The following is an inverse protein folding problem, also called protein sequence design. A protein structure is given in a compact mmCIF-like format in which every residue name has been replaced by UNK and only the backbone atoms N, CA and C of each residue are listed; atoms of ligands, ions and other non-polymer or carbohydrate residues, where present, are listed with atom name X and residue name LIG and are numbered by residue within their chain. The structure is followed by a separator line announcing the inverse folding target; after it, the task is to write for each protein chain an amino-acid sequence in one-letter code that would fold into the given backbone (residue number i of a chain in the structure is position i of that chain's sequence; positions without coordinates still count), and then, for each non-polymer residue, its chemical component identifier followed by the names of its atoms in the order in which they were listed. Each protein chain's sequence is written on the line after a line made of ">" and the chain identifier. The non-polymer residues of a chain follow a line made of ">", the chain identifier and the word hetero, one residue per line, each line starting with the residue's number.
data_IF_825254063789
#
_entry.id   IF_825254063789
#
_cell.length_a   1.000
_cell.length_b   1.000
_cell.length_c   1.000
_cell.angle_alpha   90.00
_cell.angle_beta   90.00
_cell.angle_gamma   90.00
#
_symmetry.space_group_name_H-M   'P 1'
#
loop_
_entity.id
_entity.type
_entity.pdbx_description
1 polymer ?
#
# COMPACT_ATOMS: atom_id res chain seq x y z
N UNK A 1 -6.82 -10.35 -13.19
CA UNK A 1 -7.28 -11.52 -11.86
C UNK A 1 -8.51 -10.76 -11.51
N UNK A 2 -9.50 -11.23 -10.90
CA UNK A 2 -10.34 -11.06 -10.09
C UNK A 2 -10.29 -10.10 -8.62
N UNK A 3 -10.84 -9.34 -8.61
CA UNK A 3 -10.65 -8.18 -7.29
C UNK A 3 -11.79 -8.43 -6.44
N UNK A 4 -11.02 -8.03 -4.84
CA UNK A 4 -11.84 -8.41 -3.84
C UNK A 4 -13.09 -8.10 -3.55
N UNK A 5 -13.35 -6.48 -4.34
CA UNK A 5 -14.59 -5.14 -4.27
C UNK A 5 -14.91 -4.62 -5.25
N UNK A 6 -16.23 -4.81 -5.42
CA UNK A 6 -17.22 -4.18 -6.47
C UNK A 6 -16.22 -2.89 -6.71
N UNK A 7 -16.14 -2.57 -7.83
CA UNK A 7 -15.47 -1.19 -8.05
C UNK A 7 -13.78 -0.89 -7.69
N UNK A 8 -13.07 -1.73 -7.19
CA UNK A 8 -11.74 -2.07 -7.35
C UNK A 8 -11.64 -2.82 -8.42
N UNK A 9 -10.54 -2.59 -9.19
CA UNK A 9 -9.56 -3.27 -10.17
C UNK A 9 -8.24 -3.79 -9.46
N UNK A 10 -7.37 -5.08 -9.64
CA UNK A 10 -6.91 -5.31 -9.32
C UNK A 10 -5.85 -6.19 -10.61
N UNK A 11 -4.65 -5.60 -10.54
CA UNK A 11 -3.46 -6.12 -11.33
C UNK A 11 -2.91 -7.01 -11.21
N UNK A 12 -2.53 -8.32 -12.63
CA UNK A 12 -1.88 -9.47 -12.66
C UNK A 12 -0.68 -9.05 -11.55
N UNK A 13 0.06 -8.32 -11.74
CA UNK A 13 1.47 -8.16 -11.90
C UNK A 13 1.16 -7.67 -9.89
N UNK A 14 0.44 -7.21 -9.27
CA UNK A 14 -0.26 -6.56 -8.14
C UNK A 14 0.11 -7.67 -7.24
N UNK A 15 -1.38 -8.71 -7.67
CA UNK A 15 -1.81 -10.62 -7.51
C UNK A 15 -0.66 -11.28 -7.02
N UNK A 16 0.26 -11.25 -7.91
CA UNK A 16 1.59 -12.02 -7.96
C UNK A 16 2.83 -12.01 -6.76
N UNK A 17 2.89 -10.44 -7.19
CA UNK A 17 3.85 -9.32 -6.22
C UNK A 17 3.49 -9.90 -5.03
N UNK A 18 2.11 -9.61 -4.81
CA UNK A 18 1.74 -10.15 -3.27
C UNK A 18 1.92 -11.61 -2.57
N UNK A 19 1.97 -12.11 -3.72
CA UNK A 19 1.89 -13.89 -3.25
C UNK A 19 3.07 -14.57 -3.61
N UNK A 20 3.99 -13.92 -4.38
CA UNK A 20 5.29 -14.75 -4.52
C UNK A 20 6.00 -14.65 -3.06
N UNK A 21 7.18 -15.39 -2.88
CA UNK A 21 7.90 -15.81 -1.92
C UNK A 21 9.05 -14.66 -1.88
N UNK A 22 9.53 -14.24 -2.90
CA UNK A 22 10.61 -13.37 -3.20
C UNK A 22 9.75 -11.94 -2.31
N UNK A 23 8.58 -11.93 -2.38
CA UNK A 23 8.00 -10.52 -2.09
C UNK A 23 6.91 -10.55 -0.81
N UNK A 24 6.29 -11.20 -0.78
CA UNK A 24 5.01 -11.85 0.13
C UNK A 24 5.38 -11.02 1.34
N UNK A 25 6.59 -11.19 1.94
CA UNK A 25 6.47 -10.84 3.30
C UNK A 25 6.98 -9.53 3.38
N UNK A 26 7.65 -8.40 2.47
CA UNK A 26 7.75 -7.66 2.17
C UNK A 26 6.45 -6.81 2.20
N UNK A 27 5.92 -7.23 1.32
CA UNK A 27 4.23 -6.59 1.15
C UNK A 27 3.64 -6.88 2.27
N UNK A 28 3.49 -8.04 3.39
CA UNK A 28 2.67 -7.91 4.08
C UNK A 28 3.03 -6.96 4.94
N UNK A 29 4.86 -6.74 5.53
CA UNK A 29 5.24 -5.90 6.00
C UNK A 29 4.66 -4.26 6.76
N UNK A 30 4.34 -3.36 5.05
CA UNK A 30 3.43 -2.69 4.99
C UNK A 30 2.12 -2.40 5.80
N UNK A 31 1.63 -3.81 6.08
CA UNK A 31 0.23 -3.47 6.46
C UNK A 31 0.06 -2.90 7.90
N UNK A 32 -0.63 -1.88 8.31
CA UNK A 32 -0.69 -1.70 9.97
C UNK A 32 0.58 -0.75 10.40
N UNK A 33 1.65 -0.72 9.41
CA UNK A 33 3.05 0.12 9.92
C UNK A 33 3.18 1.40 8.60
N UNK A 34 2.28 2.16 9.48
CA UNK A 34 2.37 3.57 8.47
C UNK A 34 3.82 4.11 7.79
N UNK A 35 5.04 4.26 9.44
CA UNK A 35 6.24 4.60 9.53
C UNK A 35 6.88 4.04 8.51
N UNK A 36 7.01 2.94 8.17
CA UNK A 36 7.67 2.20 7.20
C UNK A 36 7.36 2.33 6.02
N UNK A 37 5.80 2.49 5.56
CA UNK A 37 5.02 2.41 4.45
C UNK A 37 5.35 4.21 3.93
N UNK A 38 5.62 4.83 4.66
CA UNK A 38 5.94 6.38 4.37
C UNK A 38 7.49 6.59 3.96
N UNK A 39 8.41 5.57 5.16
CA UNK A 39 9.90 5.99 4.84
C UNK A 39 10.43 5.17 3.46
N UNK A 40 10.20 3.65 3.41
CA UNK A 40 10.37 3.15 2.21
C UNK A 40 10.26 4.10 1.17
N UNK A 41 8.50 4.26 0.92
CA UNK A 41 7.80 5.15 -0.17
C UNK A 41 9.35 6.62 -0.48
N UNK A 42 9.16 7.10 0.56
CA UNK A 42 10.43 8.25 0.40
C UNK A 42 11.49 7.92 -0.26
N UNK A 43 12.37 7.09 0.46
CA UNK A 43 13.79 6.63 -0.41
C UNK A 43 13.82 5.76 -1.49
N UNK A 44 12.80 5.19 -1.84
CA UNK A 44 12.24 4.73 -3.31
C UNK A 44 12.47 5.91 -3.95
N UNK A 45 10.99 6.37 -4.03
CA UNK A 45 11.09 7.61 -4.96
C UNK A 45 11.99 8.60 -4.77
N UNK A 46 12.70 9.12 -3.92
CA UNK A 46 13.98 9.78 -4.30
C UNK A 46 15.15 8.71 -5.33
N UNK A 47 14.98 7.62 -4.97
CA UNK A 47 16.15 7.19 -6.04
C UNK A 47 15.78 6.89 -7.35
N UNK A 48 14.68 6.42 -7.17
CA UNK A 48 13.39 6.72 -8.88
C UNK A 48 13.96 7.75 -9.63
N UNK A 49 13.84 9.28 -9.02
CA UNK A 49 13.91 10.04 -9.46
C UNK A 49 15.02 10.73 -9.61
N UNK A 50 16.46 10.37 -9.35
CA UNK A 50 17.75 10.88 -10.25
C UNK A 50 18.54 9.76 -10.77
N UNK A 51 17.20 8.28 -11.36
CA UNK A 51 17.59 7.55 -12.08
C UNK A 51 18.63 7.99 -13.67
N UNK A 52 19.82 7.41 -13.71
CA UNK A 52 20.43 8.10 -14.52
C UNK A 52 21.50 9.94 -14.32
N UNK A 53 21.35 10.50 -12.80
CA UNK A 53 21.60 11.81 -12.67
C UNK A 53 22.57 10.91 -11.86
N UNK A 54 23.72 12.19 -11.79
CA UNK A 54 24.96 12.10 -10.22
C UNK A 54 24.09 13.46 -9.69
N UNK A 55 23.49 13.13 -8.40
CA UNK A 55 22.71 13.78 -7.07
C UNK A 55 23.63 15.34 -6.88
N UNK A 56 24.99 14.47 -6.96
CA UNK A 56 25.73 16.43 -6.19
C UNK A 56 26.27 16.66 -7.76
N UNK A 57 25.21 16.64 -8.50
CA UNK A 57 25.35 17.89 -9.64
C UNK A 57 23.58 18.37 -9.55
N UNK A 58 23.11 18.24 -8.89
CA UNK A 58 21.37 18.47 -8.49
C UNK A 58 21.53 19.61 -7.76
N UNK A 59 20.36 20.10 -7.41
CA UNK A 59 20.55 21.02 -6.56
C UNK A 59 19.08 20.74 -5.88
N UNK A 60 18.96 20.49 -4.18
CA UNK A 60 18.22 20.17 -3.36
C UNK A 60 17.18 21.46 -3.28
N UNK A 61 16.32 21.36 -4.01
CA UNK A 61 14.75 21.93 -3.79
C UNK A 61 13.75 21.34 -3.03
N UNK A 62 13.74 20.53 -2.01
CA UNK A 62 13.06 19.58 -1.64
C UNK A 62 11.97 20.57 -0.70
N UNK A 63 12.69 21.86 -0.52
CA UNK A 63 11.54 22.50 0.37
C UNK A 63 10.32 23.18 -0.37
N UNK A 64 10.24 23.29 -1.47
CA UNK A 64 9.23 23.78 -2.00
C UNK A 64 7.79 22.90 -2.28
N UNK A 65 8.56 21.61 -2.04
CA UNK A 65 7.38 20.39 -1.65
C UNK A 65 6.54 20.44 -0.61
N UNK A 66 5.15 20.89 -0.47
CA UNK A 66 3.95 21.36 0.41
C UNK A 66 4.57 20.21 1.46
N UNK A 67 3.96 20.46 2.74
CA UNK A 67 4.01 19.54 3.61
C UNK A 67 2.60 18.57 3.83
N UNK A 68 2.75 17.32 4.06
CA UNK A 68 1.43 16.72 3.34
C UNK A 68 0.58 16.81 4.61
N UNK A 69 -0.59 17.21 4.83
CA UNK A 69 -1.45 17.37 5.89
C UNK A 69 -1.07 16.68 7.05
N UNK A 70 -0.98 17.22 8.48
CA UNK A 70 -1.25 16.24 9.39
C UNK A 70 -2.45 15.40 9.74
N UNK A 71 -2.73 14.44 9.15
CA UNK A 71 -3.87 13.28 8.93
C UNK A 71 -3.24 12.36 10.29
N UNK A 72 -4.35 12.04 11.22
CA UNK A 72 -4.49 11.07 12.04
C UNK A 72 -4.53 9.30 11.06
N UNK A 73 -3.55 9.33 10.98
CA UNK A 73 -3.51 7.68 10.18
C UNK A 73 -4.19 6.72 10.89
N UNK A 74 -5.67 6.35 10.74
CA UNK A 74 -6.59 5.00 11.29
C UNK A 74 -5.45 3.73 11.28
N UNK A 75 -5.72 2.51 12.25
CA UNK A 75 -5.32 1.46 11.92
C UNK A 75 -5.67 1.17 10.57
N UNK A 76 -4.88 -0.02 10.23
CA UNK A 76 -5.50 -0.78 9.00
C UNK A 76 -6.56 -1.58 9.59
N UNK A 77 -7.86 -1.71 8.50
CA UNK A 77 -9.04 -2.07 8.46
C UNK A 77 -9.11 -3.18 7.51
N UNK A 78 -9.88 -4.13 7.61
CA UNK A 78 -10.56 -4.90 6.28
C UNK A 78 -11.80 -4.14 5.93
N UNK A 79 -12.35 -4.27 4.84
CA UNK A 79 -13.30 -3.59 4.61
C UNK A 79 -14.88 -4.45 4.90
N UNK A 80 -16.04 -3.45 5.06
CA UNK A 80 -17.45 -4.61 5.40
C UNK A 80 -17.69 -5.88 4.54
N UNK A 81 -17.79 -6.57 5.38
CA UNK A 81 -17.69 -8.23 4.64
C UNK A 81 -17.02 -8.97 4.16
N UNK A 82 -15.74 -8.16 4.68
CA UNK A 82 -14.36 -8.94 4.27
C UNK A 82 -13.79 -9.32 5.46
N UNK A 83 -12.72 -10.30 5.86
CA UNK A 83 -12.49 -11.06 7.28
C UNK A 83 -11.13 -11.56 7.03
N UNK A 84 -10.65 -11.91 8.30
CA UNK A 84 -9.40 -12.64 8.05
C UNK A 84 -9.47 -14.01 7.46
N UNK A 85 -9.92 -14.53 7.20
CA UNK A 85 -10.98 -15.42 6.69
C UNK A 85 -10.61 -15.52 5.23
N UNK A 86 -10.91 -14.33 4.29
CA UNK A 86 -10.24 -13.87 2.88
C UNK A 86 -8.92 -13.72 2.70
N UNK A 87 -7.75 -13.81 3.64
CA UNK A 87 -6.99 -13.58 3.14
C UNK A 87 -6.39 -14.80 2.55
N UNK A 88 -5.17 -14.59 1.56
CA UNK A 88 -4.68 -15.70 1.10
C UNK A 88 -3.34 -15.09 1.57
N UNK A 89 -3.13 -15.85 2.67
CA UNK A 89 -1.66 -15.72 3.31
C UNK A 89 -0.30 -16.45 2.46
N UNK A 90 0.47 -15.46 2.32
CA UNK A 90 1.76 -15.74 1.47
C UNK A 90 3.13 -15.49 2.29
N UNK A 91 3.34 -14.36 3.18
CA UNK A 91 4.35 -14.97 3.68
C UNK A 91 4.61 -15.90 4.67
N UNK A 92 5.71 -16.89 4.37
CA UNK A 92 5.53 -17.64 5.36
C UNK A 92 6.17 -18.29 6.95
N UNK A 93 7.09 -16.63 7.24
CA UNK A 93 8.24 -16.18 8.24
C UNK A 93 6.82 -15.95 9.43
N UNK A 94 5.65 -14.84 8.95
CA UNK A 94 4.43 -13.91 9.61
C UNK A 94 3.48 -14.44 8.98
N UNK A 95 2.59 -14.72 9.80
CA UNK A 95 1.09 -14.63 9.68
C UNK A 95 0.56 -12.78 9.87
N UNK A 96 -0.22 -13.04 8.76
CA UNK A 96 -1.08 -11.42 8.36
C UNK A 96 -1.67 -11.23 9.97
N UNK A 97 -1.40 -9.96 9.93
CA UNK A 97 -1.95 -9.51 11.22
C UNK A 97 -3.31 -9.58 11.43
N UNK A 98 -4.12 -9.27 12.60
CA UNK A 98 -5.78 -9.50 12.88
C UNK A 98 -5.75 -8.11 12.95
N UNK A 99 -6.63 -7.45 12.08
CA UNK A 99 -7.79 -6.17 11.59
C UNK A 99 -9.02 -6.44 12.34
N UNK A 100 -9.27 -5.29 12.47
CA UNK A 100 -10.95 -5.26 12.27
C UNK A 100 -11.63 -5.02 11.12
N UNK A 101 -12.77 -4.95 11.80
CA UNK A 101 -13.61 -4.93 10.17
C UNK A 101 -14.85 -4.13 10.19
N UNK A 102 -14.52 -3.63 9.19
CA UNK A 102 -15.53 -2.23 9.04
C UNK A 102 -16.76 -2.08 9.48
N UNK A 103 -17.85 -1.80 9.79
CA UNK A 103 -19.18 -2.42 10.37
C UNK A 103 -19.76 -2.14 9.35
N UNK A 104 -21.01 -2.66 9.14
CA UNK A 104 -22.38 -2.43 8.03
C UNK A 104 -21.89 -3.42 7.07
N UNK A 105 -22.85 -3.25 5.81
CA UNK A 105 -22.95 -4.16 4.69
C UNK A 105 -21.39 -3.55 3.75
N UNK A 106 -20.92 -4.78 2.81
CA UNK A 106 -20.41 -4.23 1.68
C UNK A 106 -20.71 -2.86 0.64
N UNK A 107 -19.87 -1.89 0.29
CA UNK A 107 -20.51 -1.18 -0.50
C UNK A 107 -19.37 -1.19 -1.78
N UNK A 108 -19.95 -0.88 -2.88
CA UNK A 108 -18.88 -0.65 -3.79
C UNK A 108 -18.05 0.89 -3.77
N UNK A 109 -16.45 0.01 -4.34
CA UNK A 109 -15.91 1.57 -4.07
C UNK A 109 -16.14 2.05 -5.28
N UNK A 110 -16.07 3.77 -5.07
CA UNK A 110 -16.37 4.66 -6.38
C UNK A 110 -15.44 4.62 -7.27
N UNK A 111 -15.90 4.97 -8.71
CA UNK A 111 -15.10 5.33 -9.39
C UNK A 111 -14.18 6.73 -9.29
N UNK A 112 -13.29 6.49 -9.62
CA UNK A 112 -12.52 8.48 -9.76
C UNK A 112 -13.11 8.83 -10.72
N UNK A 113 -13.35 10.26 -10.78
CA UNK A 113 -14.03 11.05 -11.49
C UNK A 113 -12.61 10.97 -12.82
N UNK A 114 -12.45 11.12 -13.91
CA UNK A 114 -12.25 11.53 -14.88
C UNK A 114 -11.76 13.01 -14.84
N UNK A 115 -10.97 13.73 -15.96
CA UNK A 115 -10.32 15.06 -15.39
C UNK A 115 -11.32 15.69 -16.46
#
# INVERSE_FOLDING_TARGET
>A
VQSPLRGEIRLQSDHDLARDSRTACEWQSFVNNQAKLQSAFKAAFKKLSVLGHNINNLIDCSEVIPEPPNVKVKPATFPAGITHADVEQACATTPFPTLATDPGPATSVAPVPPS
#
